data_IF_659227041834
#
_entry.id   IF_659227041834
#
_cell.length_a   1.000
_cell.length_b   1.000
_cell.length_c   1.000
_cell.angle_alpha   90.00
_cell.angle_beta   90.00
_cell.angle_gamma   90.00
#
_symmetry.space_group_name_H-M   'P 1'
#
loop_
_entity.id
_entity.type
_entity.pdbx_description
1 polymer ?
#
# COMPACT_ATOMS: atom_id res chain seq x y z
N UNK A 1 81.69 26.63 -27.74
CA UNK A 1 80.94 26.66 -26.36
C UNK A 1 79.24 27.33 -26.97
N UNK A 2 78.58 26.45 -26.78
CA UNK A 2 77.24 26.47 -26.36
C UNK A 2 76.49 27.74 -26.56
N UNK A 3 74.97 27.36 -26.94
CA UNK A 3 74.24 27.15 -27.90
C UNK A 3 72.74 27.72 -28.23
N UNK A 4 72.63 26.79 -29.35
CA UNK A 4 71.09 27.65 -29.95
C UNK A 4 69.72 28.35 -29.15
N UNK A 5 69.15 28.89 -29.16
CA UNK A 5 67.81 28.54 -29.47
C UNK A 5 66.78 29.78 -30.15
N UNK A 6 66.18 28.88 -31.03
CA UNK A 6 64.75 29.59 -31.93
C UNK A 6 63.61 29.66 -30.76
N UNK A 7 62.38 30.02 -31.45
CA UNK A 7 61.14 30.61 -30.18
C UNK A 7 60.30 30.38 -31.75
N UNK A 8 59.87 29.22 -32.09
CA UNK A 8 58.66 28.68 -32.40
C UNK A 8 57.38 29.21 -32.16
N UNK A 9 56.43 29.69 -32.61
CA UNK A 9 55.04 29.72 -32.06
C UNK A 9 54.26 28.13 -32.47
N UNK A 10 53.14 28.00 -31.31
CA UNK A 10 52.93 26.69 -31.54
C UNK A 10 51.32 27.18 -31.37
N UNK A 11 50.09 27.10 -32.00
CA UNK A 11 48.83 27.20 -31.56
C UNK A 11 48.25 25.81 -31.05
N UNK A 12 47.68 26.13 -30.17
CA UNK A 12 46.63 25.20 -29.56
C UNK A 12 45.43 25.19 -29.78
N UNK A 13 44.87 23.95 -30.62
CA UNK A 13 43.82 23.33 -30.59
C UNK A 13 43.16 22.99 -29.37
N UNK A 14 41.84 23.34 -28.90
CA UNK A 14 41.78 22.56 -27.54
C UNK A 14 40.23 21.96 -28.42
N UNK A 15 40.35 20.91 -28.07
CA UNK A 15 38.91 20.09 -28.41
C UNK A 15 37.85 20.61 -27.36
N UNK A 16 36.85 20.49 -27.71
CA UNK A 16 35.51 20.97 -27.49
C UNK A 16 34.94 19.64 -26.80
N UNK A 17 35.25 19.49 -25.69
CA UNK A 17 34.09 18.43 -24.82
C UNK A 17 32.61 19.04 -25.27
N UNK A 18 31.54 17.95 -25.49
CA UNK A 18 30.21 18.43 -26.09
C UNK A 18 29.28 18.30 -24.52
N UNK A 19 29.19 19.44 -23.95
CA UNK A 19 28.14 19.44 -23.25
C UNK A 19 27.07 18.57 -23.22
N UNK A 20 27.14 17.25 -23.47
CA UNK A 20 25.71 16.67 -23.18
C UNK A 20 25.15 16.94 -21.95
N UNK A 21 23.36 17.91 -21.85
CA UNK A 21 22.92 18.20 -21.22
C UNK A 21 22.27 17.26 -20.32
N UNK A 22 22.20 17.27 -18.76
CA UNK A 22 22.20 16.28 -18.07
C UNK A 22 20.63 15.07 -19.03
N UNK A 23 20.02 14.24 -18.49
CA UNK A 23 19.06 13.73 -19.39
C UNK A 23 17.98 13.97 -18.26
N UNK A 24 16.76 14.20 -18.51
CA UNK A 24 16.31 14.89 -17.54
C UNK A 24 16.23 13.21 -16.59
N UNK A 25 15.61 13.42 -15.45
CA UNK A 25 15.32 12.53 -14.41
C UNK A 25 13.70 11.62 -14.89
N UNK A 26 13.22 10.67 -14.95
CA UNK A 26 12.15 10.57 -15.19
C UNK A 26 11.50 10.81 -13.92
N UNK A 27 10.20 11.25 -13.55
CA UNK A 27 9.48 11.80 -13.23
C UNK A 27 8.68 10.94 -12.39
N UNK A 28 8.66 10.28 -11.26
CA UNK A 28 8.33 9.32 -10.55
C UNK A 28 6.96 9.54 -10.41
N UNK A 29 5.88 8.77 -10.03
CA UNK A 29 4.20 8.83 -9.39
C UNK A 29 3.81 7.99 -9.27
N UNK A 30 2.79 8.17 -8.31
CA UNK A 30 1.62 7.41 -7.79
C UNK A 30 1.03 6.82 -8.69
N UNK A 31 0.80 5.43 -8.76
CA UNK A 31 0.16 4.52 -9.89
C UNK A 31 -0.60 3.58 -8.87
N UNK A 32 -2.25 3.16 -9.44
CA UNK A 32 -2.82 2.20 -8.51
C UNK A 32 -1.91 0.91 -8.36
N UNK A 33 -1.76 0.33 -7.80
CA UNK A 33 -1.00 -1.01 -7.40
C UNK A 33 -2.30 -2.03 -7.09
N UNK A 34 -4.10 -1.93 -6.82
CA UNK A 34 -4.69 -2.44 -7.21
C UNK A 34 -5.89 -1.17 -7.65
N UNK A 35 -6.95 -1.72 -8.44
CA UNK A 35 -8.43 -1.01 -8.05
C UNK A 35 -9.00 -1.52 -7.22
N UNK A 36 -9.81 -0.72 -6.59
CA UNK A 36 -10.68 -1.27 -5.40
C UNK A 36 -11.96 -2.04 -5.65
N UNK A 37 -12.11 -2.05 -7.44
CA UNK A 37 -13.32 -2.55 -7.92
C UNK A 37 -12.77 -4.26 -8.18
N UNK A 38 -11.62 -4.23 -8.06
CA UNK A 38 -10.92 -5.69 -8.21
C UNK A 38 -10.78 -6.79 -7.20
N UNK A 39 -11.59 -5.67 -5.93
CA UNK A 39 -11.03 -6.30 -4.47
C UNK A 39 -12.15 -7.28 -4.26
N UNK A 40 -11.89 -8.55 -3.76
CA UNK A 40 -13.18 -8.81 -3.46
C UNK A 40 -13.09 -10.02 -2.23
N UNK A 41 -14.16 -9.77 -1.28
CA UNK A 41 -13.97 -10.94 -0.03
C UNK A 41 -13.51 -12.06 -0.24
N UNK A 42 -12.43 -12.78 0.42
CA UNK A 42 -12.57 -14.08 0.51
C UNK A 42 -12.88 -14.74 1.92
N UNK A 43 -12.99 -16.14 1.81
CA UNK A 43 -13.72 -16.40 3.07
C UNK A 43 -12.18 -17.31 3.78
N UNK A 44 -13.08 -17.47 5.40
CA UNK A 44 -11.48 -17.67 6.15
C UNK A 44 -10.58 -19.12 5.63
N UNK A 45 -11.12 -19.83 5.33
CA UNK A 45 -10.62 -20.87 4.50
C UNK A 45 -9.12 -20.55 3.70
N UNK A 46 -9.43 -19.63 3.36
CA UNK A 46 -7.98 -18.72 2.33
C UNK A 46 -7.86 -17.50 3.09
N UNK A 47 -8.43 -17.28 4.03
CA UNK A 47 -8.11 -16.03 4.85
C UNK A 47 -6.33 -16.57 5.55
N UNK A 48 -5.27 -15.56 5.12
CA UNK A 48 -4.17 -15.95 5.59
C UNK A 48 -3.65 -14.98 6.97
N UNK A 49 -4.38 -14.27 7.52
CA UNK A 49 -4.81 -13.49 8.96
C UNK A 49 -5.60 -14.28 10.25
N UNK A 50 -6.36 -15.19 9.53
CA UNK A 50 -7.24 -16.25 10.30
C UNK A 50 -6.34 -17.28 11.02
N UNK A 51 -5.62 -18.46 9.37
CA UNK A 51 -5.15 -19.37 9.80
C UNK A 51 -3.90 -18.94 10.17
N UNK A 52 -3.42 -17.84 10.70
CA UNK A 52 -2.33 -17.73 11.81
C UNK A 52 -2.35 -17.48 12.73
N UNK A 53 -3.87 -17.46 13.44
CA UNK A 53 -4.45 -17.16 14.87
C UNK A 53 -4.30 -18.50 15.55
N UNK A 54 -3.86 -19.20 16.79
CA UNK A 54 -4.37 -20.11 17.05
C UNK A 54 -6.20 -20.21 17.29
N UNK A 55 -6.40 -21.64 17.08
CA UNK A 55 -7.83 -22.18 17.33
C UNK A 55 -8.52 -21.54 18.36
N UNK A 56 -9.25 -20.37 18.53
CA UNK A 56 -10.14 -20.72 19.72
C UNK A 56 -11.66 -20.96 20.04
N UNK A 57 -11.95 -21.41 21.21
CA UNK A 57 -12.99 -22.39 21.23
C UNK A 57 -14.30 -21.79 20.69
N UNK A 58 -14.45 -20.26 20.21
CA UNK A 58 -15.35 -20.11 19.30
C UNK A 58 -14.74 -18.98 18.52
N UNK A 59 -14.35 -19.38 17.21
CA UNK A 59 -14.15 -18.18 16.03
C UNK A 59 -14.78 -17.39 15.88
N UNK A 60 -13.82 -16.10 15.58
CA UNK A 60 -14.56 -14.40 15.34
C UNK A 60 -15.43 -14.80 14.02
N UNK A 61 -16.75 -14.36 14.12
CA UNK A 61 -17.53 -14.38 13.05
C UNK A 61 -16.86 -13.50 11.83
N UNK A 62 -16.48 -14.00 10.62
CA UNK A 62 -16.27 -13.66 9.37
C UNK A 62 -17.38 -13.23 9.20
N UNK A 63 -17.21 -11.71 8.26
CA UNK A 63 -18.62 -11.08 7.48
C UNK A 63 -18.45 -11.76 6.50
N UNK A 64 -19.78 -12.01 6.42
CA UNK A 64 -20.21 -12.18 4.76
C UNK A 64 -20.16 -11.13 3.74
N UNK A 65 -20.21 -12.14 2.59
CA UNK A 65 -20.23 -10.66 1.30
C UNK A 65 -21.12 -9.36 1.52
N UNK A 66 -22.16 -9.50 2.34
CA UNK A 66 -22.88 -7.90 2.67
C UNK A 66 -22.37 -7.24 3.32
N UNK A 67 -20.70 -7.61 4.09
CA UNK A 67 -20.24 -6.11 4.91
C UNK A 67 -19.58 -5.48 3.46
N UNK A 68 -19.39 -6.02 2.26
CA UNK A 68 -18.48 -5.22 1.24
C UNK A 68 -19.18 -4.59 0.39
N UNK A 69 -18.92 -3.44 0.69
CA UNK A 69 -20.07 -2.75 -0.69
C UNK A 69 -19.00 -1.62 -1.43
N UNK A 70 -19.31 -1.87 -2.83
CA UNK A 70 -18.34 -0.94 -3.59
C UNK A 70 -19.08 0.04 -4.10
N UNK A 71 -18.70 1.37 -3.63
CA UNK A 71 -19.13 2.73 -3.90
C UNK A 71 -18.45 3.03 -5.48
N UNK A 72 -19.67 2.96 -6.66
CA UNK A 72 -18.66 2.94 -8.20
C UNK A 72 -18.48 4.68 -8.32
N UNK A 73 -19.71 5.47 -7.52
CA UNK A 73 -19.28 6.87 -8.12
C UNK A 73 -18.04 7.47 -7.49
N UNK A 74 -17.74 7.00 -6.23
CA UNK A 74 -16.53 8.08 -5.25
C UNK A 74 -15.26 6.80 -5.29
N UNK A 75 -15.42 5.73 -5.72
CA UNK A 75 -14.40 4.61 -6.42
C UNK A 75 -13.73 4.35 -4.95
N UNK A 76 -14.48 3.88 -4.10
CA UNK A 76 -13.84 3.54 -3.03
C UNK A 76 -14.56 2.15 -2.60
N UNK A 77 -13.60 1.13 -1.21
CA UNK A 77 -14.55 0.23 -1.06
C UNK A 77 -15.20 0.13 0.70
N UNK A 78 -16.23 0.10 0.82
CA UNK A 78 -17.01 0.20 1.93
C UNK A 78 -16.44 -1.63 2.66
N UNK A 79 -16.55 -1.16 3.83
CA UNK A 79 -16.37 -2.44 5.07
C UNK A 79 -17.05 -2.28 6.24
N UNK A 80 -18.01 -3.12 6.01
CA UNK A 80 -18.91 -2.83 7.19
C UNK A 80 -18.79 -4.03 8.37
N UNK A 81 -18.14 -3.85 9.30
CA UNK A 81 -18.50 -5.08 10.79
C UNK A 81 -19.45 -4.83 11.61
N UNK A 82 -20.67 -4.24 11.30
CA UNK A 82 -21.93 -4.61 11.99
C UNK A 82 -22.43 -5.91 12.56
N UNK A 83 -22.32 -6.60 11.70
CA UNK A 83 -22.49 -8.24 11.78
C UNK A 83 -21.57 -9.45 12.17
N UNK A 84 -20.22 -8.61 12.57
CA UNK A 84 -19.37 -9.49 11.82
C UNK A 84 -17.77 -8.89 12.96
N UNK A 85 -16.77 -9.90 12.92
CA UNK A 85 -15.48 -9.41 13.86
C UNK A 85 -14.28 -8.78 12.73
N UNK A 86 -14.53 -9.51 11.33
CA UNK A 86 -13.66 -9.14 10.80
C UNK A 86 -13.58 -9.41 9.16
N UNK A 87 -13.16 -8.57 8.10
CA UNK A 87 -13.27 -8.80 6.70
C UNK A 87 -11.89 -8.68 6.50
N UNK A 88 -11.46 -9.72 5.32
CA UNK A 88 -10.56 -9.34 4.35
C UNK A 88 -10.67 -9.58 2.91
N UNK A 89 -10.66 -8.94 2.26
CA UNK A 89 -10.56 -8.53 0.68
C UNK A 89 -9.07 -9.04 -0.15
N UNK A 90 -9.37 -9.16 -0.70
CA UNK A 90 -8.45 -9.34 -1.60
C UNK A 90 -8.13 -9.15 -3.73
N UNK A 91 -6.84 -8.43 -4.01
CA UNK A 91 -6.93 -8.49 -4.84
C UNK A 91 -5.66 -8.66 -5.62
N UNK A 92 -5.21 -9.19 -7.36
CA UNK A 92 -4.27 -8.97 -7.66
C UNK A 92 -2.93 -7.92 -7.86
N UNK A 93 -2.19 -7.66 -7.74
CA UNK A 93 -1.24 -6.65 -8.07
C UNK A 93 -0.92 -6.20 -9.73
N UNK A 94 -1.61 -5.13 -9.73
CA UNK A 94 -1.43 -4.53 -11.08
C UNK A 94 0.25 -4.48 -11.70
N UNK A 95 0.85 -4.39 -10.47
CA UNK A 95 2.54 -4.32 -11.01
C UNK A 95 2.80 -4.73 -9.90
N UNK A 96 4.52 -5.19 -10.04
CA UNK A 96 5.76 -5.58 -9.41
C UNK A 96 6.29 -4.69 -8.39
N UNK A 97 5.96 -5.00 -7.36
CA UNK A 97 6.83 -3.98 -6.18
C UNK A 97 8.17 -4.51 -5.63
N UNK A 98 9.52 -3.77 -5.66
CA UNK A 98 10.56 -4.03 -5.07
C UNK A 98 10.65 -3.64 -3.56
N UNK A 99 11.30 -4.39 -2.72
CA UNK A 99 11.40 -4.25 -1.53
C UNK A 99 12.02 -2.89 -1.46
N UNK A 100 11.63 -2.03 -0.49
CA UNK A 100 11.81 -0.71 -0.07
C UNK A 100 11.26 0.55 -1.38
N UNK A 101 10.27 -0.01 -2.12
CA UNK A 101 9.30 1.18 -3.05
C UNK A 101 8.58 1.70 -2.22
N UNK A 102 8.19 3.02 -2.34
CA UNK A 102 7.24 3.23 -1.92
C UNK A 102 6.06 3.27 -2.21
N UNK A 103 5.12 2.85 -1.40
CA UNK A 103 3.03 2.49 -1.22
C UNK A 103 3.04 3.73 -1.06
N UNK A 104 1.73 4.25 -1.14
CA UNK A 104 0.67 5.39 -0.64
C UNK A 104 -1.16 4.56 -0.36
N UNK A 105 -1.31 4.23 0.80
CA UNK A 105 -2.37 3.72 1.37
C UNK A 105 -3.33 5.03 1.58
N UNK A 106 -4.39 4.86 1.52
CA UNK A 106 -6.00 5.58 1.70
C UNK A 106 -6.70 4.52 2.24
N UNK A 107 -7.12 5.03 4.14
CA UNK A 107 -8.52 4.14 4.41
C UNK A 107 -8.95 5.30 5.16
N UNK A 108 -10.51 5.63 5.19
CA UNK A 108 -11.21 6.08 6.27
C UNK A 108 -12.12 5.38 6.70
N UNK A 109 -12.53 6.09 7.96
CA UNK A 109 -13.41 6.18 8.86
C UNK A 109 -14.33 6.94 9.21
N UNK A 110 -15.55 6.56 9.69
CA UNK A 110 -16.22 7.55 9.93
C UNK A 110 -16.20 7.27 11.99
N UNK A 111 -16.79 8.22 12.47
CA UNK A 111 -16.71 8.12 14.15
C UNK A 111 -16.85 6.78 14.38
N UNK A 112 -15.80 6.00 15.26
CA UNK A 112 -15.90 4.78 15.75
C UNK A 112 -16.32 4.22 17.03
N UNK A 113 -17.84 3.21 17.39
CA UNK A 113 -18.05 3.20 18.34
C UNK A 113 -18.21 1.68 18.99
N UNK A 114 -18.09 1.55 20.19
CA UNK A 114 -18.10 0.42 20.66
C UNK A 114 -18.48 0.41 22.49
N UNK A 115 -19.36 -0.49 22.78
CA UNK A 115 -20.14 -0.17 24.09
C UNK A 115 -18.72 -0.64 25.26
N UNK A 116 -17.71 -0.77 25.31
CA UNK A 116 -16.79 -1.35 25.65
C UNK A 116 -15.34 -0.64 25.10
N UNK A 117 -14.92 -0.16 25.44
CA UNK A 117 -13.51 -0.12 24.66
C UNK A 117 -12.32 -0.97 24.24
N UNK A 118 -12.39 -0.78 22.92
CA UNK A 118 -11.60 -1.46 22.08
C UNK A 118 -10.94 -1.53 21.03
N UNK A 119 -10.03 -2.18 20.03
CA UNK A 119 -9.12 -2.13 19.11
C UNK A 119 -9.61 -2.58 17.72
N UNK A 120 -9.86 -1.44 16.68
CA UNK A 120 -9.52 -2.14 15.17
C UNK A 120 -8.05 -2.56 14.51
N UNK A 121 -7.91 -3.26 13.95
CA UNK A 121 -7.07 -3.71 13.71
C UNK A 121 -6.67 -3.50 12.00
N UNK A 122 -6.32 -2.88 10.90
CA UNK A 122 -6.11 -2.82 9.91
C UNK A 122 -4.94 -3.69 9.37
N UNK A 123 -4.57 -4.65 8.80
CA UNK A 123 -3.62 -4.95 8.01
C UNK A 123 -3.32 -5.13 6.49
N UNK A 124 -2.03 -4.95 6.01
CA UNK A 124 -2.40 -5.05 4.78
C UNK A 124 -1.13 -6.17 4.39
N UNK A 125 -0.86 -7.22 3.61
CA UNK A 125 -0.07 -8.38 3.28
C UNK A 125 0.50 -8.47 1.66
N UNK A 126 0.96 -8.63 1.22
CA UNK A 126 1.67 -9.37 0.08
C UNK A 126 1.93 -10.65 0.16
N UNK A 127 1.11 -12.14 -0.43
CA UNK A 127 1.13 -12.98 -0.01
C UNK A 127 1.46 -13.35 1.57
N UNK A 128 2.55 -13.62 1.43
CA UNK A 128 2.63 -13.98 3.41
C UNK A 128 3.40 -13.22 3.86
N UNK A 129 3.87 -11.96 3.34
CA UNK A 129 4.58 -10.82 3.98
C UNK A 129 3.48 -9.84 4.17
N UNK A 130 3.60 -9.56 5.72
CA UNK A 130 2.74 -8.25 6.20
C UNK A 130 3.86 -7.08 6.38
N UNK A 131 2.89 -6.21 4.94
CA UNK A 131 3.75 -4.73 4.59
C UNK A 131 3.42 -4.13 5.39
N UNK A 132 2.40 -3.72 6.27
CA UNK A 132 1.40 -2.56 7.03
C UNK A 132 0.67 -2.97 8.00
N UNK A 133 0.69 -2.43 9.24
CA UNK A 133 -0.14 -2.61 10.31
C UNK A 133 -0.66 -1.07 10.87
N UNK A 134 -2.33 -1.06 11.37
CA UNK A 134 -2.38 -0.07 11.91
C UNK A 134 -3.57 -0.59 13.07
N UNK A 135 -3.05 -0.12 14.37
CA UNK A 135 -4.38 -0.26 15.35
C UNK A 135 -4.99 1.18 15.62
N UNK A 136 -6.40 1.31 15.64
CA UNK A 136 -7.18 2.50 15.96
C UNK A 136 -8.10 2.22 17.21
N UNK A 137 -7.78 3.17 18.24
CA UNK A 137 -8.98 2.90 19.49
C UNK A 137 -10.27 2.74 19.18
N UNK A 138 -11.24 2.73 20.00
CA UNK A 138 -12.21 2.83 19.44
C UNK A 138 -13.33 3.31 21.11
N UNK A 139 -13.76 4.10 21.41
CA UNK A 139 -13.95 5.22 20.18
C UNK A 139 -13.13 6.06 20.15
N UNK A 140 -13.27 6.48 18.58
CA UNK A 140 -12.66 7.55 17.98
C UNK A 140 -13.42 8.45 16.98
N UNK A 141 -13.02 10.07 16.88
CA UNK A 141 -13.29 10.51 15.84
C UNK A 141 -13.17 9.81 14.37
N UNK A 142 -14.03 10.17 13.71
CA UNK A 142 -13.96 10.45 12.13
C UNK A 142 -12.88 10.48 11.44
N UNK A 143 -12.16 10.16 10.62
CA UNK A 143 -10.60 10.19 10.39
C UNK A 143 -10.35 9.61 8.79
N UNK A 144 -9.19 9.96 7.74
CA UNK A 144 -8.88 10.17 7.14
C UNK A 144 -7.51 9.83 7.22
N UNK A 145 -6.71 8.33 6.73
CA UNK A 145 -5.43 8.04 6.75
C UNK A 145 -4.95 7.56 5.85
N UNK A 146 -3.90 8.81 5.34
CA UNK A 146 -2.73 8.97 4.16
C UNK A 146 -1.47 8.11 5.16
N UNK A 147 -1.20 6.87 4.42
CA UNK A 147 -0.02 6.69 4.80
C UNK A 147 1.02 6.28 3.96
N UNK A 148 1.95 6.78 3.66
CA UNK A 148 3.35 6.36 2.42
C UNK A 148 4.49 5.79 3.71
N UNK A 149 4.65 4.23 3.10
CA UNK A 149 5.74 4.04 3.32
C UNK A 149 6.59 3.05 2.42
N UNK A 150 7.74 2.74 2.66
CA UNK A 150 8.68 1.59 2.17
C UNK A 150 8.20 0.59 2.21
N UNK A 151 8.01 -0.72 1.18
CA UNK A 151 7.60 -1.62 1.20
C UNK A 151 8.64 -2.74 1.56
N UNK A 152 8.39 -3.54 3.00
CA UNK A 152 9.50 -4.69 3.37
C UNK A 152 9.39 -5.83 2.82
N UNK A 153 8.72 -5.82 1.58
CA UNK A 153 9.22 -6.65 1.15
C UNK A 153 8.41 -6.58 -0.31
N UNK A 154 8.96 -7.28 -1.53
CA UNK A 154 8.69 -7.50 -2.80
C UNK A 154 6.87 -8.01 -3.15
N UNK A 155 6.37 -7.76 -4.12
CA UNK A 155 5.38 -8.53 -4.52
C UNK A 155 5.42 -9.08 -6.66
N UNK A 156 5.71 -10.25 -6.93
CA UNK A 156 5.43 -9.86 -8.42
C UNK A 156 4.23 -9.33 -8.82
N UNK A 157 3.98 -8.52 -10.37
CA UNK A 157 2.59 -8.59 -10.79
C UNK A 157 2.42 -9.83 -10.53
N UNK A 158 0.66 -9.56 -10.37
CA UNK A 158 -0.77 -10.55 -10.53
C UNK A 158 -0.41 -11.11 -8.84
N UNK A 159 0.62 -11.05 -8.02
CA UNK A 159 0.75 -11.54 -6.74
C UNK A 159 -0.69 -11.23 -5.94
N UNK A 160 -1.03 -11.81 -4.70
CA UNK A 160 -1.91 -11.50 -4.03
C UNK A 160 -1.94 -10.62 -2.99
N UNK A 161 -2.74 -9.30 -3.08
CA UNK A 161 -2.46 -8.59 -1.92
C UNK A 161 -3.57 -8.70 -1.01
N UNK A 162 -3.79 -8.59 -0.05
CA UNK A 162 -4.78 -8.87 1.17
C UNK A 162 -4.99 -7.40 2.20
N UNK A 163 -6.15 -6.76 1.99
CA UNK A 163 -6.15 -5.84 3.30
C UNK A 163 -7.42 -6.75 4.01
N UNK A 164 -7.07 -6.35 5.23
CA UNK A 164 -7.64 -6.94 6.43
C UNK A 164 -8.04 -6.02 7.52
N UNK A 165 -9.32 -5.75 7.69
CA UNK A 165 -10.09 -5.29 9.18
C UNK A 165 -10.22 -6.47 9.90
N UNK A 166 -9.94 -6.27 11.32
CA UNK A 166 -10.48 -6.81 12.51
C UNK A 166 -11.10 -5.44 13.35
N UNK A 167 -12.58 -5.58 13.55
CA UNK A 167 -13.07 -4.52 14.41
C UNK A 167 -14.19 -5.37 15.24
N UNK A 168 -14.31 -4.80 17.02
CA UNK A 168 -15.27 -4.74 17.54
C UNK A 168 -15.81 -3.49 17.40
N UNK A 169 -17.80 -4.25 16.98
CA UNK A 169 -18.42 -2.85 16.98
C UNK A 169 -18.83 -2.85 15.49
N UNK A 170 -19.95 -1.70 15.62
CA UNK A 170 -20.38 -1.54 14.38
C UNK A 170 -20.23 -0.53 13.74
N UNK A 171 -18.84 -0.66 13.12
CA UNK A 171 -18.02 0.56 12.70
C UNK A 171 -17.82 0.07 10.83
N UNK A 172 -17.74 1.24 9.87
CA UNK A 172 -17.63 1.27 8.55
C UNK A 172 -15.99 1.91 8.34
N UNK A 173 -15.97 1.36 7.30
CA UNK A 173 -14.25 1.67 7.25
C UNK A 173 -14.39 2.22 5.65
N UNK A 174 -13.59 2.83 4.50
CA UNK A 174 -13.40 2.62 3.14
C UNK A 174 -12.06 2.70 2.76
N UNK A 175 -11.86 1.85 2.37
CA UNK A 175 -10.64 1.72 1.40
C UNK A 175 -10.59 2.13 0.36
N UNK A 176 -10.05 3.46 0.06
CA UNK A 176 -9.73 4.58 -1.04
C UNK A 176 -8.84 4.25 -2.07
N UNK A 177 -7.94 3.93 -1.69
CA UNK A 177 -6.37 3.36 -2.79
C UNK A 177 -5.04 2.49 -1.66
N UNK A 178 -4.83 2.00 -2.58
CA UNK A 178 -3.18 1.52 -2.49
C UNK A 178 -2.91 1.75 -3.77
N UNK A 179 -0.93 2.84 -3.61
CA UNK A 179 -0.59 3.00 -4.82
C UNK A 179 0.61 2.66 -4.69
N UNK A 180 1.49 2.42 -5.66
CA UNK A 180 2.96 2.31 -5.53
C UNK A 180 3.34 3.49 -6.15
N UNK A 181 4.34 3.96 -5.89
CA UNK A 181 5.80 5.20 -6.33
C UNK A 181 6.19 4.70 -7.68
N UNK A 182 5.99 5.26 -8.77
CA UNK A 182 6.81 4.35 -10.22
C UNK A 182 7.37 5.76 -10.80
#
# INVERSE_FOLDING_TARGET
>A
MRISSLCAAALLFGCGDHDHPPTPAEETTFQPLIEVEDLAPIGREVDPFVSEQPPLEEPPLECETSGVLLEEEQHWLELDTAECDFITVAAGARFAVEEGQELSLSVSHFDLKAAEPATAELRLRFEECDVWQKSIAIPSAANVLTERFAAPCGIAQGGQVFFHLHNHGQNTYQLRSLEVLR
#
